data_IF_882174113008
#
_entry.id   IF_882174113008
#
_cell.length_a   1.000
_cell.length_b   1.000
_cell.length_c   1.000
_cell.angle_alpha   90.00
_cell.angle_beta   90.00
_cell.angle_gamma   90.00
#
_symmetry.space_group_name_H-M   'P 1'
#
loop_
_entity.id
_entity.type
_entity.pdbx_description
1 polymer ?
#
# COMPACT_ATOMS: atom_id res chain seq x y z
N UNK A 1 10.25 1.79 -16.75
CA UNK A 1 10.38 0.50 -16.08
C UNK A 1 10.17 1.08 -14.75
N UNK A 2 9.40 0.45 -13.61
CA UNK A 2 9.12 0.65 -12.39
C UNK A 2 10.47 -0.47 -12.11
N UNK A 3 10.73 -0.43 -11.18
CA UNK A 3 11.90 -1.30 -10.37
C UNK A 3 11.04 -2.25 -10.00
N UNK A 4 12.00 -3.68 -10.02
CA UNK A 4 11.26 -4.87 -9.90
C UNK A 4 11.20 -4.86 -8.31
N UNK A 5 11.34 -4.05 -7.36
CA UNK A 5 11.13 -4.11 -6.34
C UNK A 5 9.69 -3.14 -5.51
N UNK A 6 9.19 -2.21 -6.59
CA UNK A 6 8.36 -1.06 -6.46
C UNK A 6 6.91 -2.00 -5.85
N UNK A 7 6.69 -3.20 -6.67
CA UNK A 7 5.57 -3.81 -5.69
C UNK A 7 5.31 -3.80 -4.32
N UNK A 8 6.40 -4.51 -3.92
CA UNK A 8 6.61 -4.72 -2.85
C UNK A 8 6.94 -3.64 -1.23
N UNK A 9 7.45 -2.63 -2.20
CA UNK A 9 7.93 -1.37 -1.21
C UNK A 9 6.51 -0.54 -1.18
N UNK A 10 5.54 -0.85 -2.31
CA UNK A 10 3.88 -0.33 -2.19
C UNK A 10 3.07 -0.84 -1.19
N UNK A 11 3.82 -1.89 -1.44
CA UNK A 11 2.80 -2.88 -0.24
C UNK A 11 3.26 -2.66 1.26
N UNK A 12 4.16 -2.58 1.04
CA UNK A 12 4.88 -2.26 2.58
C UNK A 12 4.33 -1.11 3.12
N UNK A 13 4.72 0.03 2.40
CA UNK A 13 4.29 1.25 2.47
C UNK A 13 2.87 1.70 2.62
N UNK A 14 2.41 0.82 2.47
CA UNK A 14 0.86 0.91 2.38
C UNK A 14 0.24 0.16 3.60
N UNK A 15 0.59 -0.90 4.16
CA UNK A 15 0.34 -1.46 5.22
C UNK A 15 0.90 -0.43 6.22
N UNK A 16 1.91 0.59 6.57
CA UNK A 16 2.45 1.13 7.30
C UNK A 16 1.39 2.05 7.40
N UNK A 17 0.60 2.97 6.41
CA UNK A 17 0.13 4.09 6.35
C UNK A 17 -1.46 3.78 7.21
N UNK A 18 -1.87 2.13 6.71
CA UNK A 18 -2.90 1.65 7.78
C UNK A 18 -2.93 1.77 8.57
N UNK A 19 -1.48 0.99 8.88
CA UNK A 19 -1.70 0.76 10.48
C UNK A 19 -1.32 2.35 11.73
N UNK A 20 -0.94 3.30 11.14
CA UNK A 20 -0.64 4.66 11.67
C UNK A 20 -2.29 5.36 11.41
N UNK A 21 -3.35 4.84 9.98
CA UNK A 21 -4.47 5.89 10.12
C UNK A 21 -5.10 4.76 11.21
N UNK A 22 -4.93 3.48 11.56
CA UNK A 22 -5.84 3.15 12.45
C UNK A 22 -5.30 3.51 13.84
N UNK A 23 -4.17 3.38 14.57
CA UNK A 23 -3.52 4.24 15.33
C UNK A 23 -4.57 5.37 15.61
N UNK A 24 -4.24 6.74 14.57
CA UNK A 24 -5.50 7.74 14.25
C UNK A 24 -6.90 8.26 14.56
N UNK A 25 -7.30 6.85 14.10
CA UNK A 25 -8.79 6.16 14.37
C UNK A 25 -8.85 6.18 16.54
N UNK A 26 -8.32 5.52 16.81
CA UNK A 26 -8.04 5.25 18.10
C UNK A 26 -8.48 6.47 18.90
N UNK A 27 -7.30 7.47 18.17
CA UNK A 27 -6.82 8.50 18.98
C UNK A 27 -8.15 9.87 18.42
N UNK A 28 -9.00 9.06 17.84
CA UNK A 28 -9.89 10.19 17.27
C UNK A 28 -9.38 11.57 16.86
N UNK A 29 -8.07 10.80 15.61
CA UNK A 29 -8.12 12.11 14.72
C UNK A 29 -8.66 12.38 13.88
N UNK A 30 -9.23 13.51 13.02
CA UNK A 30 -10.08 13.71 12.06
C UNK A 30 -9.36 13.42 10.52
N UNK A 31 -10.02 12.32 9.96
CA UNK A 31 -9.15 12.27 8.59
C UNK A 31 -8.32 10.67 8.64
N UNK A 32 -8.85 10.25 9.99
CA UNK A 32 -8.21 8.59 10.28
C UNK A 32 -8.76 7.83 9.03
N UNK A 33 -9.99 7.77 9.01
CA UNK A 33 -10.30 6.80 7.57
C UNK A 33 -10.21 7.06 6.12
N UNK A 34 -9.87 8.60 6.38
CA UNK A 34 -9.37 8.48 4.85
C UNK A 34 -8.19 8.37 4.37
N UNK A 35 -7.18 7.89 5.78
CA UNK A 35 -5.68 7.77 5.62
C UNK A 35 -5.83 6.01 5.74
N UNK A 36 -6.59 5.72 6.80
CA UNK A 36 -7.17 3.58 6.34
C UNK A 36 -7.32 3.64 4.44
N UNK A 37 -8.34 4.19 4.49
CA UNK A 37 -9.05 3.63 2.68
C UNK A 37 -7.64 4.41 1.98
N UNK A 38 -6.66 5.13 2.03
CA UNK A 38 -5.61 5.78 1.28
C UNK A 38 -4.25 4.50 1.31
N UNK A 39 -4.39 3.63 2.46
CA UNK A 39 -3.21 3.08 2.63
C UNK A 39 -3.66 1.47 2.19
N UNK A 40 -4.99 1.20 2.29
CA UNK A 40 -5.14 0.16 1.29
C UNK A 40 -5.18 0.34 -0.34
N UNK A 41 -5.51 1.89 -0.84
CA UNK A 41 -5.62 1.64 -2.31
C UNK A 41 -4.61 1.71 -2.82
N UNK A 42 -3.08 2.39 -1.78
CA UNK A 42 -1.74 1.70 -1.71
C UNK A 42 -1.40 0.36 -2.03
N UNK A 43 -1.85 0.05 -0.72
CA UNK A 43 -1.57 -1.75 -1.23
C UNK A 43 -2.15 -2.59 -2.27
N UNK A 44 -2.78 -2.15 -2.76
CA UNK A 44 -3.43 -2.49 -3.90
C UNK A 44 -2.82 -2.40 -5.23
N UNK A 45 -2.57 -0.99 -5.33
CA UNK A 45 -1.79 -0.54 -6.73
C UNK A 45 0.02 -1.49 -6.37
N UNK A 46 0.37 -1.32 -4.98
CA UNK A 46 1.33 -2.38 -5.03
C UNK A 46 1.04 -4.04 -5.45
N UNK A 47 0.63 -4.53 -5.09
CA UNK A 47 0.11 -5.64 -5.34
C UNK A 47 0.07 -5.87 -7.08
N UNK A 48 -1.14 -5.18 -7.30
CA UNK A 48 -1.49 -5.24 -9.06
C UNK A 48 0.14 -4.90 -9.70
N UNK A 49 1.00 -3.94 -9.01
CA UNK A 49 2.34 -3.62 -9.82
C UNK A 49 3.60 -4.72 -9.63
N UNK A 50 3.32 -5.98 -8.63
CA UNK A 50 3.78 -6.60 -8.16
C UNK A 50 3.64 -8.08 -9.06
N UNK A 51 2.46 -8.16 -9.06
CA UNK A 51 2.15 -9.20 -9.65
C UNK A 51 2.32 -8.87 -11.40
N UNK A 52 1.99 -7.66 -11.87
CA UNK A 52 2.50 -7.32 -13.54
C UNK A 52 4.12 -7.74 -13.84
N UNK A 53 5.16 -7.30 -12.65
CA UNK A 53 6.28 -7.87 -12.58
C UNK A 53 6.69 -9.12 -12.65
N UNK A 54 6.28 -9.97 -11.48
CA UNK A 54 6.52 -10.99 -11.95
C UNK A 54 6.18 -11.43 -13.05
N UNK A 55 4.74 -11.50 -13.63
CA UNK A 55 4.31 -12.06 -15.05
C UNK A 55 5.86 -11.66 -15.39
N UNK A 56 6.20 -10.84 -16.09
CA UNK A 56 6.86 -10.16 -16.71
C UNK A 56 8.54 -10.72 -16.80
N UNK A 57 8.75 -10.96 -15.57
CA UNK A 57 10.08 -12.22 -15.29
C UNK A 57 9.86 -13.51 -15.94
N UNK A 58 8.76 -13.88 -15.41
CA UNK A 58 8.04 -15.51 -15.73
C UNK A 58 7.98 -15.87 -17.31
N UNK A 59 8.01 -14.94 -18.21
CA UNK A 59 8.46 -15.23 -19.57
C UNK A 59 9.52 -14.81 -20.25
#
# INVERSE_FOLDING_TARGET
>A
MLHPRTGIVLIALGSVIVIIGILFYFLEIFGAIGMILLGVVVEIVGGISFLKTRKKYKK
#
